data_IF_127302090015
#
_entry.id   IF_127302090015
#
_cell.length_a   1.000
_cell.length_b   1.000
_cell.length_c   1.000
_cell.angle_alpha   90.00
_cell.angle_beta   90.00
_cell.angle_gamma   90.00
#
_symmetry.space_group_name_H-M   'P 1'
#
loop_
_entity.id
_entity.type
_entity.pdbx_description
1 polymer ?
#
# COMPACT_ATOMS: atom_id res chain seq x y z
N UNK A 1 -4.07 -11.62 -5.74
CA UNK A 1 -3.33 -12.49 -6.70
C UNK A 1 -2.72 -13.70 -5.97
N UNK A 2 -2.48 -14.80 -6.68
CA UNK A 2 -2.09 -16.08 -6.04
C UNK A 2 -0.59 -16.40 -6.13
N UNK A 3 0.15 -15.84 -7.09
CA UNK A 3 1.55 -16.20 -7.37
C UNK A 3 2.54 -15.38 -6.51
N UNK A 4 2.32 -15.41 -5.19
CA UNK A 4 2.96 -14.57 -4.16
C UNK A 4 2.85 -15.19 -2.77
N UNK A 5 3.84 -14.92 -1.91
CA UNK A 5 3.88 -15.20 -0.45
C UNK A 5 3.65 -16.68 -0.05
N UNK A 6 2.43 -17.17 -0.25
CA UNK A 6 1.98 -18.54 -0.05
C UNK A 6 0.78 -18.87 -0.98
N UNK A 7 -0.29 -18.08 -0.88
CA UNK A 7 -1.52 -18.16 -1.68
C UNK A 7 -2.38 -16.90 -1.54
N UNK A 8 -3.36 -16.74 -2.42
CA UNK A 8 -4.42 -15.76 -2.26
C UNK A 8 -5.31 -16.16 -1.06
N UNK A 9 -5.46 -15.25 -0.11
CA UNK A 9 -6.34 -15.27 1.08
C UNK A 9 -6.12 -16.39 2.15
N UNK A 10 -4.99 -17.13 2.14
CA UNK A 10 -4.75 -18.26 3.08
C UNK A 10 -3.96 -17.93 4.36
N UNK A 11 -3.01 -17.00 4.27
CA UNK A 11 -2.22 -16.46 5.42
C UNK A 11 -2.34 -14.92 5.55
N UNK A 12 -3.56 -14.35 5.58
CA UNK A 12 -3.80 -12.90 5.53
C UNK A 12 -3.25 -12.11 6.72
N UNK A 13 -3.19 -10.78 6.53
CA UNK A 13 -2.57 -9.81 7.46
C UNK A 13 -3.25 -9.68 8.85
N UNK A 14 -4.29 -10.47 9.11
CA UNK A 14 -4.94 -10.62 10.42
C UNK A 14 -5.03 -12.10 10.90
N UNK A 15 -4.18 -12.99 10.36
CA UNK A 15 -4.22 -14.45 10.65
C UNK A 15 -2.86 -15.18 10.75
N UNK A 16 -1.73 -14.59 10.35
CA UNK A 16 -0.40 -15.24 10.36
C UNK A 16 0.71 -14.41 11.01
N UNK A 17 1.88 -15.00 11.25
CA UNK A 17 3.02 -14.39 11.96
C UNK A 17 3.95 -13.56 11.08
N UNK A 18 4.82 -12.75 11.69
CA UNK A 18 5.80 -11.85 11.05
C UNK A 18 6.71 -12.47 9.98
N UNK A 19 6.91 -13.80 9.98
CA UNK A 19 7.66 -14.51 8.92
C UNK A 19 7.08 -14.20 7.53
N UNK A 20 5.76 -14.04 7.43
CA UNK A 20 5.02 -13.67 6.22
C UNK A 20 5.31 -12.24 5.73
N UNK A 21 5.89 -11.36 6.56
CA UNK A 21 6.29 -10.02 6.12
C UNK A 21 7.63 -10.04 5.35
N UNK A 22 8.46 -11.07 5.58
CA UNK A 22 9.78 -11.24 4.95
C UNK A 22 9.71 -11.95 3.58
N UNK A 23 8.53 -12.48 3.22
CA UNK A 23 8.25 -13.10 1.92
C UNK A 23 8.12 -12.05 0.79
N UNK A 24 7.75 -10.82 1.17
CA UNK A 24 7.52 -9.64 0.33
C UNK A 24 8.84 -8.92 0.06
N UNK A 25 9.02 -8.42 -1.16
CA UNK A 25 10.17 -7.60 -1.55
C UNK A 25 10.19 -6.22 -0.88
N UNK A 26 11.37 -5.61 -0.77
CA UNK A 26 11.58 -4.24 -0.26
C UNK A 26 10.73 -3.22 -1.05
N UNK A 27 10.49 -3.52 -2.33
CA UNK A 27 9.65 -2.76 -3.25
C UNK A 27 8.18 -2.66 -2.82
N UNK A 28 7.67 -3.65 -2.07
CA UNK A 28 6.26 -3.76 -1.69
C UNK A 28 6.02 -3.94 -0.18
N UNK A 29 7.05 -4.12 0.66
CA UNK A 29 6.91 -4.10 2.13
C UNK A 29 6.28 -2.79 2.69
N UNK A 30 6.59 -1.59 2.17
CA UNK A 30 5.86 -0.36 2.51
C UNK A 30 4.37 -0.41 2.13
N UNK A 31 4.05 -1.20 1.11
CA UNK A 31 2.67 -1.45 0.66
C UNK A 31 1.99 -2.50 1.55
N UNK A 32 2.74 -3.47 2.06
CA UNK A 32 2.31 -4.43 3.09
C UNK A 32 1.89 -3.77 4.41
N UNK A 33 2.64 -2.79 4.93
CA UNK A 33 2.16 -1.96 6.07
C UNK A 33 1.02 -1.03 5.62
N UNK A 34 1.11 -0.50 4.39
CA UNK A 34 0.09 0.34 3.76
C UNK A 34 -1.31 -0.27 3.79
N UNK A 35 -1.53 -1.47 3.25
CA UNK A 35 -2.88 -2.05 3.10
C UNK A 35 -3.55 -2.35 4.45
N UNK A 36 -2.78 -2.83 5.43
CA UNK A 36 -3.29 -3.15 6.78
C UNK A 36 -3.73 -1.90 7.57
N UNK A 37 -3.18 -0.73 7.25
CA UNK A 37 -3.53 0.54 7.91
C UNK A 37 -4.47 1.41 7.06
N UNK A 38 -4.34 1.39 5.73
CA UNK A 38 -5.17 2.15 4.78
C UNK A 38 -6.64 1.78 4.94
N UNK A 39 -6.93 0.48 4.90
CA UNK A 39 -8.26 -0.07 5.07
C UNK A 39 -8.76 0.09 6.53
N UNK A 40 -7.86 0.39 7.49
CA UNK A 40 -8.23 0.64 8.89
C UNK A 40 -8.69 2.11 9.15
N UNK A 41 -8.44 3.06 8.24
CA UNK A 41 -8.74 4.49 8.45
C UNK A 41 -9.67 5.12 7.39
N UNK A 42 -10.27 4.30 6.52
CA UNK A 42 -11.35 4.57 5.57
C UNK A 42 -11.67 3.22 4.92
N UNK A 43 -12.89 3.13 4.50
CA UNK A 43 -13.52 1.98 3.83
C UNK A 43 -13.37 2.01 2.30
N UNK A 44 -13.33 3.22 1.72
CA UNK A 44 -13.24 3.53 0.27
C UNK A 44 -12.14 4.57 0.02
N UNK A 45 -11.55 4.67 -1.20
CA UNK A 45 -10.40 5.54 -1.44
C UNK A 45 -10.75 7.01 -1.75
N UNK A 46 -12.02 7.40 -1.61
CA UNK A 46 -12.50 8.80 -1.67
C UNK A 46 -11.81 9.74 -0.65
N UNK A 47 -11.23 9.16 0.42
CA UNK A 47 -10.42 9.87 1.42
C UNK A 47 -8.92 9.46 1.39
N UNK A 48 -8.46 8.78 0.34
CA UNK A 48 -7.05 8.39 0.15
C UNK A 48 -6.25 9.48 -0.57
N UNK A 49 -5.28 10.10 0.13
CA UNK A 49 -4.32 11.10 -0.42
C UNK A 49 -2.85 10.63 -0.23
N UNK A 50 -2.72 9.35 0.15
CA UNK A 50 -1.52 8.63 0.63
C UNK A 50 -1.00 9.19 1.99
N UNK A 51 -0.28 8.35 2.75
CA UNK A 51 0.41 8.72 4.00
C UNK A 51 1.93 8.46 3.87
N UNK A 52 2.56 9.16 2.93
CA UNK A 52 3.95 8.90 2.48
C UNK A 52 4.97 8.99 3.61
N UNK A 53 5.06 10.12 4.33
CA UNK A 53 6.06 10.27 5.39
C UNK A 53 5.86 9.27 6.52
N UNK A 54 4.60 8.95 6.86
CA UNK A 54 4.27 7.90 7.82
C UNK A 54 4.80 6.54 7.36
N UNK A 55 4.48 6.14 6.11
CA UNK A 55 4.94 4.87 5.52
C UNK A 55 6.47 4.83 5.40
N UNK A 56 7.10 5.90 4.97
CA UNK A 56 8.55 5.96 4.76
C UNK A 56 9.35 5.97 6.09
N UNK A 57 8.82 6.60 7.15
CA UNK A 57 9.37 6.55 8.50
C UNK A 57 9.19 5.17 9.15
N UNK A 58 8.06 4.50 8.89
CA UNK A 58 7.67 3.22 9.50
C UNK A 58 8.20 2.00 8.73
N UNK A 59 8.52 2.11 7.43
CA UNK A 59 9.16 1.07 6.60
C UNK A 59 10.36 0.40 7.28
N UNK A 60 11.44 1.13 7.68
CA UNK A 60 12.59 0.54 8.37
C UNK A 60 12.30 0.03 9.79
N UNK A 61 11.06 0.16 10.28
CA UNK A 61 10.63 -0.36 11.57
C UNK A 61 10.15 -1.80 11.44
N UNK A 62 9.04 -2.07 10.73
CA UNK A 62 8.51 -3.44 10.59
C UNK A 62 9.44 -4.36 9.80
N UNK A 63 10.18 -3.83 8.84
CA UNK A 63 11.14 -4.59 7.99
C UNK A 63 12.17 -5.31 8.87
N UNK A 64 12.77 -4.58 9.81
CA UNK A 64 13.68 -5.15 10.79
C UNK A 64 12.92 -5.92 11.86
N UNK A 65 11.85 -5.34 12.40
CA UNK A 65 11.15 -5.86 13.57
C UNK A 65 10.47 -7.21 13.33
N UNK A 66 10.05 -7.51 12.10
CA UNK A 66 9.59 -8.86 11.71
C UNK A 66 10.74 -9.86 11.52
N UNK A 67 12.00 -9.42 11.35
CA UNK A 67 13.18 -10.29 11.39
C UNK A 67 13.70 -10.49 12.83
N UNK A 68 13.50 -9.47 13.68
CA UNK A 68 13.73 -9.56 15.13
C UNK A 68 12.82 -10.60 15.79
N UNK A 69 11.56 -10.74 15.35
CA UNK A 69 10.65 -11.78 15.79
C UNK A 69 9.70 -12.25 14.68
N UNK A 70 10.15 -13.23 13.86
CA UNK A 70 9.33 -13.89 12.81
C UNK A 70 8.03 -14.47 13.39
N UNK A 71 8.07 -14.94 14.63
CA UNK A 71 6.96 -15.60 15.32
C UNK A 71 6.00 -14.63 16.03
N UNK A 72 6.25 -13.32 15.97
CA UNK A 72 5.33 -12.29 16.45
C UNK A 72 3.99 -12.33 15.69
N UNK A 73 2.93 -11.98 16.39
CA UNK A 73 1.55 -12.00 15.88
C UNK A 73 1.32 -10.92 14.81
N UNK A 74 0.34 -11.15 13.93
CA UNK A 74 -0.19 -10.16 12.99
C UNK A 74 -0.62 -8.87 13.70
N UNK A 75 -0.54 -7.74 12.97
CA UNK A 75 -0.98 -6.37 13.32
C UNK A 75 -0.31 -5.73 14.56
N UNK A 76 0.06 -6.52 15.55
CA UNK A 76 0.80 -6.13 16.76
C UNK A 76 2.18 -5.56 16.42
N UNK A 77 2.79 -5.98 15.29
CA UNK A 77 4.06 -5.41 14.82
C UNK A 77 3.89 -3.98 14.28
N UNK A 78 2.87 -3.68 13.47
CA UNK A 78 2.62 -2.30 13.00
C UNK A 78 2.21 -1.37 14.14
N UNK A 79 1.42 -1.88 15.10
CA UNK A 79 1.04 -1.15 16.32
C UNK A 79 2.26 -0.88 17.22
N UNK A 80 3.07 -1.90 17.47
CA UNK A 80 4.29 -1.82 18.29
C UNK A 80 5.37 -0.93 17.67
N UNK A 81 5.55 -0.96 16.35
CA UNK A 81 6.51 -0.07 15.70
C UNK A 81 6.01 1.38 15.62
N UNK A 82 4.71 1.62 15.43
CA UNK A 82 4.14 2.97 15.54
C UNK A 82 4.28 3.55 16.96
N UNK A 83 4.11 2.70 17.97
CA UNK A 83 4.35 3.03 19.38
C UNK A 83 5.81 3.41 19.63
N UNK A 84 6.78 2.66 19.07
CA UNK A 84 8.21 3.00 19.18
C UNK A 84 8.56 4.32 18.51
N UNK A 85 7.77 4.74 17.52
CA UNK A 85 7.98 5.94 16.71
C UNK A 85 7.36 7.21 17.35
N UNK A 86 6.16 7.08 17.92
CA UNK A 86 5.39 8.19 18.53
C UNK A 86 5.31 8.13 20.05
N UNK A 87 4.75 7.02 20.55
CA UNK A 87 4.39 6.80 21.96
C UNK A 87 5.60 6.75 22.91
N UNK A 88 6.77 6.39 22.37
CA UNK A 88 8.06 6.43 23.08
C UNK A 88 8.48 7.84 23.55
N UNK A 89 7.98 8.89 22.86
CA UNK A 89 8.09 10.33 23.18
C UNK A 89 9.49 10.83 23.58
N UNK B 1 0.50 11.40 8.71
CA UNK B 1 1.76 12.18 8.88
C UNK B 1 1.61 13.64 8.43
N UNK B 2 2.30 14.57 9.11
CA UNK B 2 2.11 16.02 8.95
C UNK B 2 2.91 16.64 7.79
N UNK B 3 4.07 16.05 7.45
CA UNK B 3 5.05 16.64 6.52
C UNK B 3 4.82 16.28 5.04
N UNK B 4 3.63 15.78 4.69
CA UNK B 4 3.30 15.29 3.35
C UNK B 4 1.83 15.58 2.94
N UNK B 5 1.64 15.95 1.66
CA UNK B 5 0.34 16.02 0.93
C UNK B 5 -0.86 16.53 1.76
N UNK B 6 -0.69 17.64 2.47
CA UNK B 6 -1.78 18.29 3.22
C UNK B 6 -2.91 18.72 2.27
N UNK B 7 -4.16 18.33 2.57
CA UNK B 7 -5.27 18.49 1.64
C UNK B 7 -5.74 19.94 1.47
N UNK B 8 -6.27 20.23 0.28
CA UNK B 8 -6.99 21.43 -0.07
C UNK B 8 -8.23 21.02 -0.87
N UNK B 9 -9.44 21.40 -0.42
CA UNK B 9 -10.75 21.02 -0.97
C UNK B 9 -11.00 19.50 -1.16
N UNK B 10 -10.17 18.65 -0.52
CA UNK B 10 -10.01 17.19 -0.73
C UNK B 10 -9.69 16.84 -2.19
N UNK B 11 -8.41 16.47 -2.43
CA UNK B 11 -7.84 16.09 -3.75
C UNK B 11 -7.21 14.69 -3.71
N UNK B 12 -8.02 13.62 -3.44
CA UNK B 12 -7.56 12.23 -3.25
C UNK B 12 -7.07 11.59 -4.56
N UNK B 13 -6.73 10.30 -4.55
CA UNK B 13 -6.34 9.48 -5.72
C UNK B 13 -7.31 9.56 -6.93
N UNK B 14 -8.58 9.91 -6.69
CA UNK B 14 -9.61 10.12 -7.73
C UNK B 14 -9.58 11.53 -8.37
N UNK B 15 -8.59 12.36 -8.02
CA UNK B 15 -8.41 13.76 -8.44
C UNK B 15 -6.92 14.12 -8.67
N UNK B 16 -6.05 13.62 -7.80
CA UNK B 16 -4.58 13.67 -7.83
C UNK B 16 -4.01 13.19 -9.18
N UNK B 17 -2.93 13.84 -9.61
CA UNK B 17 -2.35 13.67 -10.96
C UNK B 17 -1.00 12.93 -10.98
N UNK B 18 -0.70 12.32 -12.12
CA UNK B 18 0.53 11.56 -12.36
C UNK B 18 1.84 12.38 -12.23
N UNK B 19 1.81 13.70 -12.44
CA UNK B 19 2.99 14.58 -12.29
C UNK B 19 3.57 14.49 -10.86
N UNK B 20 2.69 14.41 -9.86
CA UNK B 20 3.06 14.24 -8.46
C UNK B 20 3.30 12.76 -8.08
N UNK B 21 2.92 11.78 -8.92
CA UNK B 21 3.33 10.38 -8.73
C UNK B 21 4.85 10.22 -8.94
N UNK B 22 5.46 11.07 -9.78
CA UNK B 22 6.92 11.11 -9.98
C UNK B 22 7.67 11.75 -8.79
N UNK B 23 6.98 12.50 -7.90
CA UNK B 23 7.58 13.20 -6.77
C UNK B 23 7.83 12.29 -5.55
N UNK B 24 6.93 11.33 -5.31
CA UNK B 24 7.11 10.24 -4.34
C UNK B 24 8.15 9.24 -4.87
N UNK B 25 9.00 8.73 -3.97
CA UNK B 25 10.11 7.83 -4.27
C UNK B 25 9.64 6.45 -4.79
N UNK B 26 10.51 5.74 -5.51
CA UNK B 26 10.21 4.45 -6.16
C UNK B 26 9.76 3.40 -5.15
N UNK B 27 10.33 3.46 -3.95
CA UNK B 27 10.02 2.64 -2.78
C UNK B 27 8.55 2.75 -2.33
N UNK B 28 7.88 3.87 -2.64
CA UNK B 28 6.49 4.17 -2.22
C UNK B 28 5.56 4.50 -3.41
N UNK B 29 6.05 4.48 -4.65
CA UNK B 29 5.20 4.62 -5.85
C UNK B 29 4.12 3.52 -5.95
N UNK B 30 4.42 2.23 -5.71
CA UNK B 30 3.40 1.18 -5.64
C UNK B 30 2.39 1.35 -4.49
N UNK B 31 2.74 2.13 -3.47
CA UNK B 31 1.89 2.33 -2.28
C UNK B 31 0.64 3.11 -2.67
N UNK B 32 0.76 4.09 -3.57
CA UNK B 32 -0.34 4.84 -4.17
C UNK B 32 -1.38 3.97 -4.91
N UNK B 33 -0.98 3.02 -5.77
CA UNK B 33 -1.93 2.04 -6.36
C UNK B 33 -2.50 1.11 -5.27
N UNK B 34 -1.68 0.76 -4.27
CA UNK B 34 -2.08 0.09 -3.02
C UNK B 34 -2.93 0.92 -2.03
N UNK B 35 -3.32 2.16 -2.38
CA UNK B 35 -4.28 3.01 -1.66
C UNK B 35 -5.50 3.42 -2.50
N UNK B 36 -5.50 3.17 -3.82
CA UNK B 36 -6.68 3.30 -4.69
C UNK B 36 -7.38 1.95 -4.90
N UNK B 37 -6.77 1.03 -5.65
CA UNK B 37 -7.42 -0.24 -6.05
C UNK B 37 -7.58 -1.21 -4.87
N UNK B 38 -6.78 -1.02 -3.81
CA UNK B 38 -6.82 -1.78 -2.55
C UNK B 38 -8.16 -1.66 -1.79
N UNK B 39 -8.68 -0.43 -1.70
CA UNK B 39 -9.88 -0.11 -0.92
C UNK B 39 -11.14 -0.48 -1.72
N UNK B 40 -11.15 -0.12 -3.02
CA UNK B 40 -12.32 -0.21 -3.91
C UNK B 40 -12.83 -1.64 -4.12
N UNK B 41 -11.98 -2.67 -3.95
CA UNK B 41 -12.37 -4.07 -4.18
C UNK B 41 -13.03 -4.74 -2.95
N UNK B 42 -13.00 -4.10 -1.77
CA UNK B 42 -13.53 -4.60 -0.51
C UNK B 42 -13.99 -3.43 0.40
N UNK B 43 -13.55 -3.44 1.66
CA UNK B 43 -13.93 -2.53 2.75
C UNK B 43 -12.85 -2.47 3.87
N UNK B 44 -12.46 -3.63 4.42
CA UNK B 44 -11.54 -3.79 5.58
C UNK B 44 -10.35 -4.72 5.23
N UNK B 45 -9.24 -4.74 6.03
CA UNK B 45 -8.08 -5.60 5.76
C UNK B 45 -8.16 -6.99 6.43
N UNK B 46 -9.30 -7.38 7.02
CA UNK B 46 -9.43 -8.64 7.78
C UNK B 46 -9.19 -9.89 6.92
N UNK B 47 -9.47 -9.81 5.61
CA UNK B 47 -9.22 -10.88 4.63
C UNK B 47 -8.02 -10.60 3.69
N UNK B 48 -7.42 -9.39 3.72
CA UNK B 48 -6.33 -9.01 2.83
C UNK B 48 -5.01 -9.70 3.16
N UNK B 49 -4.23 -10.02 2.12
CA UNK B 49 -2.87 -10.61 2.21
C UNK B 49 -1.90 -9.93 1.24
N UNK B 50 -2.20 -8.66 0.91
CA UNK B 50 -1.66 -7.83 -0.16
C UNK B 50 -1.89 -8.43 -1.56
N UNK B 51 -2.14 -7.59 -2.56
CA UNK B 51 -2.21 -8.01 -3.97
C UNK B 51 -0.81 -7.95 -4.61
N UNK B 52 0.21 -8.47 -3.91
CA UNK B 52 1.65 -8.32 -4.23
C UNK B 52 1.99 -8.60 -5.69
N UNK B 53 1.61 -9.75 -6.26
CA UNK B 53 2.01 -10.09 -7.63
C UNK B 53 1.28 -9.22 -8.66
N UNK B 54 0.03 -8.85 -8.36
CA UNK B 54 -0.74 -7.88 -9.13
C UNK B 54 -0.11 -6.48 -9.08
N UNK B 55 0.25 -5.98 -7.90
CA UNK B 55 0.93 -4.70 -7.66
C UNK B 55 2.31 -4.69 -8.35
N UNK B 56 3.08 -5.75 -8.26
CA UNK B 56 4.39 -5.87 -8.90
C UNK B 56 4.30 -5.93 -10.43
N UNK B 57 3.24 -6.53 -10.98
CA UNK B 57 2.91 -6.51 -12.42
C UNK B 57 2.50 -5.11 -12.89
N UNK B 58 1.68 -4.42 -12.09
CA UNK B 58 1.02 -3.13 -12.41
C UNK B 58 1.91 -1.91 -12.15
N UNK B 59 2.86 -2.01 -11.23
CA UNK B 59 3.87 -0.96 -10.90
C UNK B 59 4.60 -0.42 -12.13
N UNK B 60 5.39 -1.21 -12.90
CA UNK B 60 6.20 -0.66 -14.01
C UNK B 60 5.34 -0.04 -15.11
N UNK B 61 4.09 -0.49 -15.24
CA UNK B 61 3.10 0.09 -16.14
C UNK B 61 2.79 1.54 -15.74
N UNK B 62 2.30 1.75 -14.52
CA UNK B 62 1.91 3.06 -14.03
C UNK B 62 3.11 4.00 -13.82
N UNK B 63 4.27 3.45 -13.46
CA UNK B 63 5.52 4.21 -13.23
C UNK B 63 5.95 4.94 -14.51
N UNK B 64 6.02 4.20 -15.62
CA UNK B 64 6.28 4.79 -16.94
C UNK B 64 5.09 5.65 -17.39
N UNK B 65 3.86 5.16 -17.23
CA UNK B 65 2.66 5.84 -17.74
C UNK B 65 2.42 7.21 -17.08
N UNK B 66 2.80 7.38 -15.82
CA UNK B 66 2.77 8.67 -15.15
C UNK B 66 3.86 9.64 -15.64
N UNK B 67 4.89 9.19 -16.37
CA UNK B 67 5.83 10.05 -17.10
C UNK B 67 5.37 10.29 -18.54
N UNK B 68 4.77 9.28 -19.17
CA UNK B 68 4.13 9.39 -20.50
C UNK B 68 3.03 10.46 -20.51
N UNK B 69 2.20 10.50 -19.46
CA UNK B 69 1.04 11.37 -19.34
C UNK B 69 0.88 11.91 -17.91
N UNK B 70 1.81 12.79 -17.51
CA UNK B 70 1.89 13.46 -16.18
C UNK B 70 0.58 14.13 -15.77
N UNK B 71 -0.13 14.67 -16.75
CA UNK B 71 -1.32 15.51 -16.53
C UNK B 71 -2.62 14.68 -16.36
N UNK B 72 -2.54 13.35 -16.45
CA UNK B 72 -3.65 12.43 -16.19
C UNK B 72 -4.03 12.36 -14.70
N UNK B 73 -5.31 12.15 -14.45
CA UNK B 73 -5.86 11.80 -13.14
C UNK B 73 -5.44 10.34 -12.81
N UNK B 74 -4.89 10.10 -11.62
CA UNK B 74 -4.26 8.83 -11.27
C UNK B 74 -5.23 7.64 -11.34
N UNK B 75 -6.46 7.78 -10.87
CA UNK B 75 -7.49 6.72 -10.94
C UNK B 75 -7.81 6.29 -12.37
N UNK B 76 -7.84 7.23 -13.32
CA UNK B 76 -7.98 6.94 -14.74
C UNK B 76 -6.72 6.27 -15.32
N UNK B 77 -5.52 6.62 -14.84
CA UNK B 77 -4.26 6.00 -15.30
C UNK B 77 -4.07 4.57 -14.79
N UNK B 78 -4.45 4.24 -13.54
CA UNK B 78 -4.39 2.85 -13.07
C UNK B 78 -5.41 1.96 -13.82
N UNK B 79 -6.60 2.48 -14.14
CA UNK B 79 -7.57 1.81 -15.03
C UNK B 79 -7.02 1.63 -16.45
N UNK B 80 -6.36 2.66 -17.00
CA UNK B 80 -5.74 2.64 -18.33
C UNK B 80 -4.68 1.55 -18.47
N UNK B 81 -3.76 1.42 -17.51
CA UNK B 81 -2.78 0.33 -17.55
C UNK B 81 -3.38 -1.04 -17.22
N UNK B 82 -4.39 -1.14 -16.34
CA UNK B 82 -5.10 -2.41 -16.11
C UNK B 82 -5.79 -2.92 -17.39
N UNK B 83 -6.37 -2.01 -18.16
CA UNK B 83 -6.96 -2.30 -19.48
C UNK B 83 -5.90 -2.78 -20.48
N UNK B 84 -4.76 -2.10 -20.57
CA UNK B 84 -3.66 -2.48 -21.46
C UNK B 84 -3.03 -3.83 -21.06
N UNK B 85 -3.11 -4.21 -19.78
CA UNK B 85 -2.64 -5.46 -19.22
C UNK B 85 -3.62 -6.62 -19.54
N UNK B 86 -4.91 -6.43 -19.24
CA UNK B 86 -5.96 -7.48 -19.29
C UNK B 86 -6.83 -7.40 -20.54
N UNK B 87 -7.53 -6.27 -20.68
CA UNK B 87 -8.59 -6.01 -21.67
C UNK B 87 -8.09 -6.02 -23.13
N UNK B 88 -6.79 -5.74 -23.32
CA UNK B 88 -6.10 -5.79 -24.61
C UNK B 88 -6.03 -7.22 -25.24
N UNK B 89 -6.14 -8.28 -24.41
CA UNK B 89 -6.07 -9.69 -24.84
C UNK B 89 -7.32 -10.14 -25.62
#
# INVERSE_FOLDING_TARGET
ADAQKAADNKKPVNSWTCEDFLAVDESFQPTAVGFAEALNNKDKPEDAVLDVQGIATVTPAIVQACTQDKQANFKDKVKGEWDKIKKDM
ADAQKAADNKKPVNSWTCEDFLAVDESFQPTAVGFAEALNNKDKPEDAVLDVQGIATVTPAIVQACTQDKQANFKDKVKGEWDKIKKDM
#
